data_IF_556075640508
#
_entry.id   IF_556075640508
#
_cell.length_a   1.000
_cell.length_b   1.000
_cell.length_c   1.000
_cell.angle_alpha   90.00
_cell.angle_beta   90.00
_cell.angle_gamma   90.00
#
_symmetry.space_group_name_H-M   'P 1'
#
loop_
_entity.id
_entity.type
_entity.pdbx_description
1 polymer ?
#
# COMPACT_ATOMS: atom_id res chain seq x y z
N UNK A 1 -19.84 -24.89 13.15
CA UNK A 1 -18.84 -24.31 12.14
C UNK A 1 -18.90 -23.11 12.41
N UNK A 2 -17.33 -22.37 13.18
CA UNK A 2 -16.79 -21.00 13.17
C UNK A 2 -16.38 -20.46 11.94
N UNK A 3 -17.38 -19.16 12.02
CA UNK A 3 -17.11 -18.33 10.38
C UNK A 3 -15.68 -17.86 10.64
N UNK A 4 -14.97 -18.31 9.46
CA UNK A 4 -13.21 -17.68 9.60
C UNK A 4 -13.80 -16.22 9.11
N UNK A 5 -12.82 -15.46 10.29
CA UNK A 5 -12.88 -14.04 10.47
C UNK A 5 -11.37 -13.51 8.86
N UNK A 6 -11.70 -13.01 8.30
CA UNK A 6 -10.50 -11.86 7.30
C UNK A 6 -10.08 -11.46 8.55
N UNK A 7 -10.49 -10.91 9.39
CA UNK A 7 -9.33 -9.70 10.43
C UNK A 7 -8.66 -10.79 11.25
N UNK A 8 -7.01 -9.90 10.91
CA UNK A 8 -5.90 -10.51 11.69
C UNK A 8 -6.35 -10.55 13.53
N UNK A 9 -5.73 -11.58 14.23
CA UNK A 9 -6.41 -11.52 15.40
C UNK A 9 -6.23 -10.51 16.50
N UNK A 10 -6.10 -9.21 16.11
CA UNK A 10 -5.56 -8.19 16.70
C UNK A 10 -5.60 -8.08 18.43
N UNK A 11 -6.70 -8.38 19.09
CA UNK A 11 -7.30 -7.61 20.33
C UNK A 11 -6.94 -9.56 21.15
N UNK A 12 -6.99 -10.76 20.60
CA UNK A 12 -6.06 -11.76 21.24
C UNK A 12 -4.09 -11.43 21.18
N UNK A 13 -3.87 -11.15 20.25
CA UNK A 13 -2.40 -11.16 19.89
C UNK A 13 -1.92 -9.97 20.97
N UNK A 14 -2.34 -9.30 21.19
CA UNK A 14 -1.61 -7.52 21.58
C UNK A 14 -2.82 -7.23 23.44
N UNK A 15 -3.75 -8.74 23.66
CA UNK A 15 -4.34 -8.19 24.87
C UNK A 15 -3.54 -7.63 25.50
N UNK A 16 -2.67 -8.04 25.87
CA UNK A 16 -1.59 -7.46 27.23
C UNK A 16 -1.29 -6.05 27.26
N UNK A 17 -1.08 -5.35 25.78
CA UNK A 17 -1.03 -4.01 25.56
C UNK A 17 -1.93 -3.35 26.08
N UNK A 18 -3.10 -3.84 25.50
CA UNK A 18 -4.13 -3.14 25.47
C UNK A 18 -4.97 -2.84 26.93
N UNK A 19 -4.86 -4.25 27.84
CA UNK A 19 -5.10 -4.13 29.37
C UNK A 19 -4.11 -3.62 29.71
N UNK A 20 -3.36 -3.15 29.39
CA UNK A 20 -1.75 -2.28 30.50
C UNK A 20 -2.59 -0.61 30.59
N UNK A 21 -3.87 -0.04 30.25
CA UNK A 21 -3.95 1.15 30.86
C UNK A 21 -2.86 2.38 30.41
N UNK A 22 -2.31 2.02 29.03
CA UNK A 22 -1.36 2.94 27.94
C UNK A 22 -1.24 4.12 29.21
N UNK A 23 0.11 4.37 29.81
CA UNK A 23 0.81 5.95 29.93
C UNK A 23 -0.16 6.90 28.71
N UNK A 24 -1.31 7.77 29.68
CA UNK A 24 -2.00 9.00 28.88
C UNK A 24 -0.54 9.13 27.59
N UNK A 25 -0.70 9.27 26.51
CA UNK A 25 -0.14 9.76 25.66
C UNK A 25 -1.02 11.25 25.90
N UNK A 26 0.05 12.34 26.51
CA UNK A 26 0.00 13.33 26.59
C UNK A 26 -0.62 13.90 24.61
N UNK A 27 -1.41 13.94 24.04
CA UNK A 27 -1.22 14.32 22.44
C UNK A 27 -0.20 15.65 22.70
N UNK A 28 0.72 15.56 22.48
CA UNK A 28 1.33 16.94 21.91
C UNK A 28 0.81 17.01 20.85
N UNK A 29 -0.16 18.14 21.11
CA UNK A 29 -0.94 18.78 19.75
C UNK A 29 -0.01 19.49 18.89
N UNK A 30 1.30 18.67 18.10
CA UNK A 30 1.99 19.26 17.20
C UNK A 30 0.72 19.64 16.22
N UNK A 31 0.78 21.43 15.86
CA UNK A 31 0.07 21.85 15.02
C UNK A 31 0.41 20.96 13.53
N UNK A 32 -0.66 20.16 13.07
CA UNK A 32 -0.54 19.17 11.77
C UNK A 32 -0.76 20.73 10.54
N UNK A 33 -0.13 21.28 10.24
CA UNK A 33 -0.51 22.09 8.91
C UNK A 33 -0.98 20.92 7.56
N UNK A 34 -2.64 21.64 7.77
CA UNK A 34 -2.45 21.28 6.02
C UNK A 34 -2.06 21.58 5.17
N UNK A 35 -1.05 20.83 4.59
CA UNK A 35 -0.90 21.24 3.59
C UNK A 35 -1.65 20.57 2.30
N UNK A 36 -1.41 21.53 1.30
CA UNK A 36 -1.74 20.42 -0.17
C UNK A 36 -0.71 19.69 -0.90
N UNK A 37 -1.65 18.57 -1.45
CA UNK A 37 -0.76 17.56 -1.66
C UNK A 37 0.00 18.42 -3.30
N UNK A 38 1.23 17.99 -3.78
CA UNK A 38 1.61 18.34 -4.83
C UNK A 38 1.17 17.55 -5.97
N UNK A 39 0.74 17.94 -6.63
CA UNK A 39 -0.17 17.15 -7.87
C UNK A 39 0.72 17.47 -8.89
N UNK A 40 1.47 16.65 -9.81
CA UNK A 40 2.23 16.53 -11.32
C UNK A 40 1.55 16.04 -12.36
N UNK A 41 1.20 16.71 -13.45
CA UNK A 41 1.11 15.89 -14.24
C UNK A 41 1.62 15.42 -15.29
N UNK A 42 1.65 14.13 -15.55
CA UNK A 42 2.93 13.73 -16.79
C UNK A 42 2.66 13.26 -18.14
N UNK A 43 1.35 14.40 -18.64
CA UNK A 43 1.22 13.71 -19.85
C UNK A 43 2.11 15.19 -20.52
N UNK A 44 2.38 16.21 -19.36
CA UNK A 44 3.48 17.11 -19.78
C UNK A 44 4.98 16.81 -20.36
N UNK A 45 5.31 15.56 -19.68
CA UNK A 45 6.32 14.93 -20.27
C UNK A 45 6.59 14.23 -21.69
N UNK A 46 5.00 14.23 -22.44
CA UNK A 46 5.00 13.90 -23.74
C UNK A 46 5.32 15.19 -24.62
N UNK A 47 4.69 16.21 -24.19
CA UNK A 47 5.31 17.84 -24.56
C UNK A 47 6.63 18.70 -24.82
N UNK A 48 7.21 18.15 -25.91
CA UNK A 48 8.95 18.88 -26.04
C UNK A 48 9.31 20.02 -25.23
N UNK A 49 8.59 20.90 -25.20
CA UNK A 49 9.00 22.01 -24.55
C UNK A 49 8.39 22.25 -22.88
N UNK A 50 7.59 21.50 -22.31
CA UNK A 50 7.11 21.32 -21.09
C UNK A 50 7.81 20.25 -20.37
N UNK A 51 8.43 19.45 -21.53
CA UNK A 51 9.07 18.19 -20.55
C UNK A 51 9.90 18.15 -19.41
N UNK A 52 11.34 19.16 -19.61
CA UNK A 52 12.28 19.56 -19.09
C UNK A 52 11.93 20.54 -17.76
N UNK A 53 10.93 21.33 -17.48
CA UNK A 53 10.22 22.16 -16.50
C UNK A 53 9.33 20.81 -15.93
N UNK A 54 8.60 19.99 -16.29
CA UNK A 54 8.10 18.98 -15.59
C UNK A 54 9.14 18.13 -14.86
N UNK A 55 10.22 17.38 -15.40
CA UNK A 55 11.18 16.83 -15.09
C UNK A 55 11.46 17.89 -13.68
N UNK A 56 11.89 18.84 -13.65
CA UNK A 56 12.35 19.90 -12.53
C UNK A 56 11.31 19.95 -11.26
N UNK A 57 10.34 19.80 -11.80
CA UNK A 57 8.57 19.66 -10.77
C UNK A 57 9.21 18.40 -9.97
N UNK A 58 9.50 17.36 -10.81
CA UNK A 58 9.71 15.83 -10.25
C UNK A 58 10.33 15.80 -8.80
N UNK A 59 11.99 16.29 -9.75
CA UNK A 59 13.20 15.99 -8.59
C UNK A 59 13.06 17.47 -7.61
N UNK A 60 12.20 18.23 -8.08
CA UNK A 60 12.04 19.46 -6.88
C UNK A 60 10.95 18.95 -5.49
N UNK A 61 10.12 18.22 -5.91
CA UNK A 61 8.92 17.83 -5.48
C UNK A 61 9.31 16.15 -4.65
N UNK A 62 10.21 15.65 -5.11
CA UNK A 62 10.88 14.65 -4.41
C UNK A 62 12.16 15.01 -3.63
N UNK A 63 12.74 15.63 -3.86
CA UNK A 63 13.38 16.60 -2.74
C UNK A 63 12.90 17.28 -1.44
N UNK A 64 12.12 18.00 -1.82
CA UNK A 64 11.85 18.76 -0.75
C UNK A 64 10.66 18.00 0.02
N UNK A 65 9.52 17.00 -0.50
CA UNK A 65 8.85 16.01 -0.10
C UNK A 65 8.79 15.08 0.28
N UNK A 66 9.97 14.30 -0.66
CA UNK A 66 9.92 12.72 -0.66
C UNK A 66 8.72 12.29 -1.13
N UNK A 67 7.41 13.02 -1.33
CA UNK A 67 6.48 11.98 -2.24
C UNK A 67 5.56 13.44 -2.62
N UNK A 68 4.71 13.12 -3.85
CA UNK A 68 3.37 13.95 -4.11
C UNK A 68 2.66 13.37 -5.16
N UNK A 69 1.47 13.44 -6.03
CA UNK A 69 0.53 12.90 -6.58
C UNK A 69 0.76 13.22 -8.14
N UNK A 70 0.46 11.73 -8.74
CA UNK A 70 0.90 12.21 -9.87
C UNK A 70 -0.62 12.15 -10.71
N UNK A 71 -0.85 12.38 -11.77
CA UNK A 71 -2.48 12.57 -13.07
C UNK A 71 -2.24 12.70 -14.47
N UNK A 72 -2.62 12.22 -15.42
CA UNK A 72 -2.61 11.62 -16.66
C UNK A 72 -1.07 11.18 -16.73
N UNK A 73 -0.70 9.91 -16.05
CA UNK A 73 -0.03 9.20 -16.04
C UNK A 73 0.19 7.81 -16.91
N UNK A 74 -0.73 7.80 -17.73
CA UNK A 74 -1.37 7.30 -19.40
C UNK A 74 -1.76 5.70 -18.29
N UNK A 75 -2.63 5.15 -16.98
CA UNK A 75 -2.60 4.00 -17.03
C UNK A 75 -4.50 4.22 -16.68
N UNK A 76 -5.27 2.76 -17.59
CA UNK A 76 -6.36 2.95 -17.62
C UNK A 76 -7.47 3.47 -16.40
N UNK A 77 -8.12 3.98 -15.99
CA UNK A 77 -9.22 3.82 -14.88
C UNK A 77 -10.07 2.42 -14.41
N UNK A 78 -10.20 1.30 -15.56
CA UNK A 78 -10.31 0.30 -15.99
C UNK A 78 -9.35 -0.71 -15.04
N UNK A 79 -7.96 -0.69 -15.08
CA UNK A 79 -6.54 -1.16 -14.55
C UNK A 79 -6.86 -1.08 -13.08
N UNK A 80 -7.26 0.60 -12.79
CA UNK A 80 -7.09 1.00 -11.20
C UNK A 80 -8.45 0.41 -10.63
N UNK A 81 -9.16 0.44 -11.27
CA UNK A 81 -10.63 -0.17 -10.30
C UNK A 81 -10.80 -1.29 -10.38
N UNK A 82 -9.65 -2.56 -11.09
CA UNK A 82 -9.74 -3.95 -11.26
C UNK A 82 -8.95 -4.00 -10.62
N UNK A 83 -7.74 -3.14 -10.11
CA UNK A 83 -7.03 -3.57 -9.01
C UNK A 83 -7.69 -3.43 -7.73
N UNK A 84 -8.07 -2.42 -7.24
CA UNK A 84 -9.41 -1.80 -6.13
C UNK A 84 -9.79 -3.30 -6.05
N UNK A 85 -10.42 -3.33 -6.85
CA UNK A 85 -11.53 -5.03 -6.88
C UNK A 85 -11.07 -6.36 -6.29
N UNK A 86 -9.48 -6.41 -6.76
CA UNK A 86 -9.00 -7.43 -6.38
C UNK A 86 -7.82 -7.44 -5.28
N UNK A 87 -7.94 -6.40 -5.00
CA UNK A 87 -7.00 -5.69 -3.40
C UNK A 87 -8.09 -6.00 -2.53
N UNK A 88 -9.23 -5.63 -2.64
CA UNK A 88 -10.62 -5.78 -1.94
C UNK A 88 -10.72 -6.99 -1.38
N UNK A 89 -10.97 -7.97 -2.36
CA UNK A 89 -11.33 -9.69 -2.37
C UNK A 89 -9.89 -10.22 -1.57
N UNK A 90 -8.47 -9.61 -2.08
CA UNK A 90 -7.64 -10.19 -1.22
C UNK A 90 -7.82 -10.28 0.75
N UNK A 91 -7.89 -8.88 0.80
CA UNK A 91 -8.24 -8.64 2.62
C UNK A 91 -9.61 -9.27 3.11
N UNK A 92 -10.26 -9.46 2.33
CA UNK A 92 -11.12 -9.96 2.62
C UNK A 92 -11.59 -11.64 2.80
N UNK A 93 -10.60 -12.13 2.14
CA UNK A 93 -10.09 -13.58 2.15
C UNK A 93 -9.65 -14.09 3.90
N UNK A 94 -10.02 -15.38 3.94
CA UNK A 94 -10.10 -15.90 5.66
C UNK A 94 -8.77 -15.84 6.36
N UNK A 95 -8.38 -15.50 7.34
CA UNK A 95 -6.91 -14.78 7.55
C UNK A 95 -5.96 -15.78 7.82
N UNK A 96 -6.37 -17.28 8.03
CA UNK A 96 -5.19 -18.34 7.42
C UNK A 96 -4.97 -18.78 6.27
N UNK A 97 -5.99 -18.32 4.63
CA UNK A 97 -5.80 -18.53 3.73
C UNK A 97 -4.91 -17.25 3.50
N UNK A 98 -4.80 -16.08 4.27
CA UNK A 98 -3.84 -14.73 3.88
C UNK A 98 -2.46 -15.55 4.27
N UNK A 99 -2.30 -16.17 5.69
CA UNK A 99 -0.95 -16.45 6.35
C UNK A 99 -0.52 -17.12 5.72
N UNK A 100 -1.22 -18.35 4.78
CA UNK A 100 -0.74 -19.68 3.83
C UNK A 100 -0.37 -19.39 2.60
N UNK A 101 -0.89 -18.28 2.34
CA UNK A 101 -0.69 -17.82 0.60
C UNK A 101 0.55 -17.73 0.49
N UNK A 102 1.18 -18.68 -0.28
CA UNK A 102 2.70 -18.37 -1.26
C UNK A 102 2.69 -17.72 -1.87
N UNK A 103 1.30 -17.01 -2.28
CA UNK A 103 1.05 -15.72 -3.34
C UNK A 103 1.39 -14.60 -2.50
N UNK A 104 1.18 -14.06 -1.42
CA UNK A 104 1.96 -13.06 -0.81
C UNK A 104 3.30 -13.54 -0.56
N UNK A 105 3.74 -14.00 -0.83
CA UNK A 105 4.97 -14.32 -1.20
C UNK A 105 6.20 -14.42 0.49
N UNK A 106 5.10 -14.75 1.47
CA UNK A 106 5.51 -13.96 2.83
C UNK A 106 5.65 -13.21 3.27
N UNK A 107 5.10 -12.12 2.47
CA UNK A 107 5.11 -10.59 2.65
C UNK A 107 3.86 -10.35 3.12
N UNK A 108 3.19 -10.87 3.61
CA UNK A 108 1.87 -10.80 4.13
C UNK A 108 2.40 -10.53 5.86
N UNK A 109 1.63 -9.28 6.14
CA UNK A 109 1.60 -8.33 7.38
C UNK A 109 0.94 -8.14 8.01
N UNK A 110 0.96 -8.00 9.28
CA UNK A 110 -0.14 -7.46 10.62
C UNK A 110 0.22 -7.15 11.66
N UNK A 111 0.14 -5.71 12.10
CA UNK A 111 0.29 -5.37 13.59
C UNK A 111 1.74 -5.11 13.56
N UNK A 112 2.57 -5.20 15.11
CA UNK A 112 3.85 -4.93 15.03
C UNK A 112 4.21 -6.18 16.01
N UNK A 113 5.21 -7.47 15.36
CA UNK A 113 5.53 -8.27 16.09
C UNK A 113 6.09 -8.54 17.81
N UNK A 114 6.74 -7.13 17.59
CA UNK A 114 8.20 -6.64 18.29
C UNK A 114 7.74 -5.53 19.27
N UNK A 115 6.30 -4.83 19.29
CA UNK A 115 5.76 -3.83 20.09
C UNK A 115 5.73 -4.20 21.94
N UNK A 116 5.91 -3.62 22.36
CA UNK A 116 5.87 -3.64 23.96
C UNK A 116 4.87 -2.30 24.07
N UNK A 117 4.42 -1.93 23.38
CA UNK A 117 3.99 -0.43 24.05
C UNK A 117 2.83 -0.63 22.70
N UNK A 118 1.74 0.44 23.15
CA UNK A 118 1.06 0.67 22.53
C UNK A 118 0.56 1.72 21.24
N UNK A 119 2.05 2.75 21.47
CA UNK A 119 2.52 3.73 20.25
C UNK A 119 3.39 2.92 19.62
N UNK A 120 4.11 1.58 19.55
CA UNK A 120 4.81 0.90 18.70
C UNK A 120 3.79 -0.04 17.84
N UNK A 121 2.56 -0.51 18.42
CA UNK A 121 1.43 -0.95 17.69
C UNK A 121 1.08 -0.28 16.30
N UNK A 122 1.54 -0.98 15.23
CA UNK A 122 0.86 -0.71 13.53
C UNK A 122 -0.68 -1.22 13.25
N UNK A 123 -1.58 -0.19 13.42
CA UNK A 123 -2.71 -0.91 13.43
C UNK A 123 -3.21 -0.71 11.67
N UNK A 124 -2.33 -2.18 11.44
CA UNK A 124 -2.63 -2.22 9.88
C UNK A 124 -2.50 -3.63 9.49
N UNK A 125 -2.94 -3.66 8.42
CA UNK A 125 -2.74 -5.24 7.45
C UNK A 125 -2.25 -4.69 5.97
N UNK A 126 -1.05 -5.76 5.40
CA UNK A 126 -0.38 -5.10 4.43
C UNK A 126 0.32 -6.44 4.16
N UNK A 127 0.36 -6.39 2.23
CA UNK A 127 1.44 -7.51 1.77
C UNK A 127 1.94 -6.93 0.80
N UNK A 128 3.23 -7.44 0.59
CA UNK A 128 3.93 -6.47 -1.01
C UNK A 128 3.92 -7.58 -2.25
N UNK A 129 3.91 -7.33 -3.10
CA UNK A 129 4.47 -7.60 -4.43
C UNK A 129 5.49 -7.20 -5.02
N UNK A 130 6.23 -8.28 -5.05
CA UNK A 130 7.84 -7.91 -5.80
C UNK A 130 7.69 -8.07 -6.54
N UNK A 131 8.89 -7.17 -7.45
CA UNK A 131 8.63 -6.77 -8.86
C UNK A 131 9.25 -8.12 -9.76
N UNK A 132 10.30 -8.83 -9.14
CA UNK A 132 11.30 -9.95 -9.70
C UNK A 132 10.04 -11.10 -9.42
N UNK A 133 9.07 -11.25 -8.66
CA UNK A 133 8.34 -12.98 -8.47
C UNK A 133 7.55 -13.15 -9.50
N UNK A 134 6.92 -11.90 -10.09
CA UNK A 134 6.08 -12.20 -10.96
C UNK A 134 5.93 -13.16 -12.51
N UNK A 135 7.33 -13.46 -12.73
CA UNK A 135 7.65 -14.60 -13.95
C UNK A 135 7.56 -16.01 -13.04
N UNK A 136 7.68 -16.17 -12.12
CA UNK A 136 8.52 -17.52 -11.28
C UNK A 136 6.96 -18.20 -10.70
N UNK A 137 5.77 -17.12 -10.33
CA UNK A 137 4.65 -17.83 -9.64
C UNK A 137 3.87 -19.17 -10.39
N UNK A 138 4.51 -20.59 -10.55
CA UNK A 138 3.87 -21.72 -11.11
C UNK A 138 2.86 -22.25 -10.20
N UNK A 139 2.46 -21.64 -8.69
CA UNK A 139 1.60 -22.09 -7.90
C UNK A 139 0.44 -21.63 -8.24
N UNK A 140 0.26 -20.40 -9.47
CA UNK A 140 -0.82 -19.80 -8.93
C UNK A 140 -2.57 -19.83 -9.94
N UNK A 141 -2.55 -21.14 -9.67
CA UNK A 141 -3.58 -22.25 -10.12
C UNK A 141 -5.05 -21.87 -9.48
N UNK A 142 -5.41 -21.31 -8.12
CA UNK A 142 -6.35 -21.42 -6.69
C UNK A 142 -7.00 -19.98 -7.21
N UNK A 143 -6.59 -18.93 -7.38
CA UNK A 143 -7.11 -17.46 -6.82
C UNK A 143 -7.20 -16.48 -8.19
N UNK A 144 -7.95 -16.33 -8.99
CA UNK A 144 -7.76 -15.45 -9.88
C UNK A 144 -7.64 -13.91 -9.66
N UNK A 145 -7.99 -13.86 -8.30
CA UNK A 145 -8.35 -11.69 -7.77
C UNK A 145 -6.44 -11.79 -7.62
N UNK A 146 -5.38 -12.57 -7.35
CA UNK A 146 -4.28 -11.94 -6.64
C UNK A 146 -3.54 -11.94 -7.65
N UNK A 147 -3.94 -12.61 -9.42
CA UNK A 147 -3.49 -13.14 -10.56
C UNK A 147 -3.42 -11.70 -11.01
N UNK A 148 -4.65 -11.03 -11.04
CA UNK A 148 -5.09 -10.03 -11.74
C UNK A 148 -4.60 -8.80 -11.05
N UNK A 149 -4.64 -8.44 -9.52
CA UNK A 149 -4.13 -7.60 -8.58
C UNK A 149 -2.41 -7.53 -8.91
N UNK A 150 -1.56 -8.38 -9.37
CA UNK A 150 -0.47 -8.43 -9.88
C UNK A 150 -0.02 -8.58 -11.16
N UNK A 151 -0.97 -8.48 -12.06
CA UNK A 151 -0.64 -7.99 -13.57
C UNK A 151 -0.98 -6.50 -13.60
N UNK A 152 -1.86 -5.76 -12.89
CA UNK A 152 -2.80 -4.53 -12.89
C UNK A 152 -1.54 -3.86 -11.99
N UNK A 153 -1.03 -4.30 -11.03
CA UNK A 153 0.39 -3.71 -10.22
C UNK A 153 1.46 -3.13 -10.86
N UNK A 154 1.98 -4.43 -11.99
CA UNK A 154 3.02 -4.45 -12.28
C UNK A 154 2.55 -3.57 -13.73
N UNK A 155 1.24 -3.20 -14.34
CA UNK A 155 1.22 -2.64 -15.54
C UNK A 155 1.63 -1.04 -15.14
N UNK A 156 1.09 -0.47 -13.84
CA UNK A 156 0.56 0.28 -13.50
C UNK A 156 1.86 1.13 -13.00
N UNK A 157 2.94 0.37 -12.43
CA UNK A 157 4.45 0.74 -11.84
C UNK A 157 5.36 0.42 -13.34
N UNK A 158 4.94 0.12 -14.12
CA UNK A 158 5.61 -0.06 -15.53
C UNK A 158 5.69 1.15 -16.07
N UNK A 159 4.35 1.87 -16.13
CA UNK A 159 4.15 2.96 -16.53
C UNK A 159 4.27 3.88 -15.86
N UNK A 160 4.41 4.28 -14.94
CA UNK A 160 5.06 5.43 -14.19
C UNK A 160 6.00 5.40 -14.07
N UNK A 161 7.35 4.23 -13.98
CA UNK A 161 8.51 4.06 -14.23
C UNK A 161 9.20 4.63 -15.56
N UNK A 162 8.06 4.16 -17.07
CA UNK A 162 8.67 4.46 -17.85
C UNK A 162 8.91 6.06 -17.86
N UNK A 163 7.73 6.88 -17.40
CA UNK A 163 7.52 8.06 -17.43
C UNK A 163 8.95 8.82 -16.68
N UNK A 164 9.46 8.29 -15.61
CA UNK A 164 9.80 8.85 -14.81
C UNK A 164 11.03 8.04 -14.52
N UNK A 165 11.87 8.03 -15.51
CA UNK A 165 13.39 7.26 -15.30
C UNK A 165 14.39 8.20 -14.49
N UNK A 166 15.11 7.51 -13.55
CA UNK A 166 15.65 7.43 -12.71
C UNK A 166 15.13 8.24 -10.96
N UNK A 167 14.15 7.76 -11.25
CA UNK A 167 13.02 7.74 -9.88
C UNK A 167 12.64 6.51 -9.30
N UNK A 168 13.52 5.67 -8.32
CA UNK A 168 13.14 4.49 -7.97
C UNK A 168 12.37 4.65 -6.07
N UNK A 169 11.09 5.16 -6.71
CA UNK A 169 10.13 5.13 -5.25
C UNK A 169 9.71 3.85 -4.86
N UNK A 170 9.77 3.16 -3.50
CA UNK A 170 9.18 2.29 -3.11
C UNK A 170 7.67 2.29 -2.83
N UNK A 171 6.95 1.65 -3.88
CA UNK A 171 5.19 1.36 -3.79
C UNK A 171 4.41 0.24 -2.90
N UNK A 172 4.09 1.06 -1.85
CA UNK A 172 3.29 0.10 -0.52
C UNK A 172 2.31 0.34 -0.66
N UNK A 173 1.50 -1.12 -0.79
CA UNK A 173 0.22 -0.81 -0.68
C UNK A 173 -0.38 -1.13 0.80
N UNK A 174 -1.25 -0.41 1.81
CA UNK A 174 -1.46 -0.74 3.07
C UNK A 174 -3.08 -0.20 3.18
N UNK A 175 -3.95 -1.33 4.28
CA UNK A 175 -5.01 -0.43 4.70
C UNK A 175 -5.09 -0.07 6.06
N UNK A 176 -5.23 0.71 6.24
CA UNK A 176 -5.34 1.25 7.85
C UNK A 176 -7.13 1.05 8.81
N UNK A 177 -6.84 0.41 9.66
CA UNK A 177 -7.75 -0.15 10.50
C UNK A 177 -8.19 0.64 10.91
N UNK A 178 -8.31 1.71 10.95
CA UNK A 178 -8.89 2.74 11.77
C UNK A 178 -10.48 2.94 11.87
N UNK A 179 -11.24 2.48 11.07
CA UNK A 179 -12.58 2.27 11.25
C UNK A 179 -13.41 0.93 11.17
N UNK A 180 -13.26 0.06 12.63
CA UNK A 180 -13.53 -0.64 12.84
C UNK A 180 -13.95 -0.60 14.54
N UNK A 181 -14.31 0.83 15.21
CA UNK A 181 -14.77 1.21 16.33
C UNK A 181 -15.27 2.44 16.46
N UNK A 182 -16.44 2.69 15.60
CA UNK A 182 -17.75 3.40 15.94
C UNK A 182 -18.76 3.52 16.26
#
# INVERSE_FOLDING_TARGET
MEEESPDPPFQHTYKALLNDGGKKYENAHVPIEEQDLLVIDLSRLDDGVEREECKREIAKASREWGFFQVVNHGISREILEEMRREQVKVFKMAFREKVSAELLAGSYRWGTPSANCLSQLSWSEAFHVPLADISGLRGLASLSSARTLNANCRVTRQTVARRMPGHTGCWSMSRHLTQLYS
#
